data_IF_516045630465
#
_entry.id   IF_516045630465
#
_cell.length_a   1.000
_cell.length_b   1.000
_cell.length_c   1.000
_cell.angle_alpha   90.00
_cell.angle_beta   90.00
_cell.angle_gamma   90.00
#
_symmetry.space_group_name_H-M   'P 1'
#
loop_
_entity.id
_entity.type
_entity.pdbx_description
1 polymer ?
#
# COMPACT_ATOMS: atom_id res chain seq x y z
N UNK A 1 4.68 5.28 -8.20
CA UNK A 1 6.01 5.40 -9.20
C UNK A 1 6.43 4.28 -10.40
N UNK A 2 7.15 3.83 -10.66
CA UNK A 2 7.50 3.17 -12.03
C UNK A 2 6.73 2.05 -11.51
N UNK A 3 7.10 1.17 -10.07
CA UNK A 3 6.79 -0.08 -9.67
C UNK A 3 5.24 -0.27 -9.78
N UNK A 4 4.76 0.80 -9.01
CA UNK A 4 3.15 1.22 -8.84
C UNK A 4 2.43 1.10 -10.66
N UNK A 5 3.21 1.34 -11.51
CA UNK A 5 2.63 0.81 -12.40
C UNK A 5 2.16 -0.62 -13.20
N UNK A 6 2.43 -1.45 -12.21
CA UNK A 6 1.67 -2.61 -12.09
C UNK A 6 -0.01 -2.64 -12.32
N UNK A 7 -0.32 -1.69 -11.85
CA UNK A 7 -1.82 -1.48 -11.47
C UNK A 7 -2.30 -1.37 -12.78
N UNK A 8 -1.56 -1.04 -14.21
CA UNK A 8 -2.24 -1.41 -15.31
C UNK A 8 -2.85 -2.48 -15.20
N UNK A 9 -2.12 -3.80 -15.31
CA UNK A 9 -2.72 -5.01 -15.21
C UNK A 9 -3.75 -5.62 -14.80
N UNK A 10 -4.75 -4.62 -14.02
CA UNK A 10 -6.16 -4.94 -13.68
C UNK A 10 -6.32 -4.09 -15.05
N UNK A 11 -6.03 -3.68 -15.92
CA UNK A 11 -6.84 -3.39 -17.31
C UNK A 11 -7.28 -4.99 -18.17
N UNK A 12 -6.70 -6.10 -17.89
CA UNK A 12 -6.54 -7.03 -18.67
C UNK A 12 -6.26 -8.67 -17.66
N UNK A 13 -6.47 -8.54 -16.32
CA UNK A 13 -5.95 -9.58 -15.65
C UNK A 13 -7.16 -9.32 -14.75
N UNK A 14 -7.52 -10.81 -14.47
CA UNK A 14 -8.23 -11.06 -13.16
C UNK A 14 -7.92 -10.09 -11.83
N UNK A 15 -9.24 -10.05 -11.04
CA UNK A 15 -8.68 -9.65 -10.14
C UNK A 15 -8.09 -10.11 -8.84
N UNK A 16 -8.31 -11.42 -8.96
CA UNK A 16 -7.51 -12.16 -7.71
C UNK A 16 -5.58 -12.50 -8.71
N UNK A 17 -5.70 -12.44 -9.85
CA UNK A 17 -4.42 -12.38 -10.72
C UNK A 17 -3.72 -11.29 -10.44
N UNK A 18 -4.60 -10.02 -10.74
CA UNK A 18 -3.65 -8.75 -10.02
C UNK A 18 -3.86 -8.49 -8.34
N UNK A 19 -4.72 -9.25 -8.13
CA UNK A 19 -3.91 -9.30 -6.21
C UNK A 19 -2.78 -10.06 -6.29
N UNK A 20 -2.41 -10.95 -6.94
CA UNK A 20 -1.05 -11.76 -6.57
C UNK A 20 0.03 -10.89 -7.46
N UNK A 21 -0.54 -10.26 -8.62
CA UNK A 21 1.17 -9.52 -9.21
C UNK A 21 1.10 -7.94 -8.88
N UNK A 22 0.45 -7.76 -8.11
CA UNK A 22 0.36 -5.98 -7.43
C UNK A 22 1.57 -6.45 -6.23
N UNK A 23 2.56 -5.64 -5.83
CA UNK A 23 3.80 -5.57 -5.47
C UNK A 23 4.49 -6.67 -5.54
N UNK A 24 4.25 -7.86 -6.68
CA UNK A 24 5.25 -8.67 -7.34
C UNK A 24 6.42 -7.97 -7.82
N UNK A 25 6.97 -8.83 -8.91
CA UNK A 25 8.07 -8.35 -9.73
C UNK A 25 8.68 -7.19 -10.01
N UNK A 26 7.51 -6.28 -10.44
CA UNK A 26 8.25 -4.80 -10.49
C UNK A 26 8.08 -3.90 -8.82
N UNK A 27 7.89 -4.75 -8.24
CA UNK A 27 8.44 -4.24 -6.83
C UNK A 27 9.89 -5.04 -6.27
N UNK A 28 10.48 -6.01 -6.99
CA UNK A 28 11.41 -6.82 -6.78
C UNK A 28 12.96 -6.42 -6.37
N UNK A 29 14.09 -6.64 -5.76
CA UNK A 29 15.48 -6.42 -6.07
C UNK A 29 15.82 -6.16 -7.65
N UNK A 30 15.55 -7.26 -8.18
CA UNK A 30 16.01 -7.76 -9.47
C UNK A 30 15.45 -6.52 -10.44
N UNK A 31 13.88 -6.04 -10.42
CA UNK A 31 13.40 -5.66 -11.44
C UNK A 31 14.25 -3.73 -11.43
N UNK A 32 14.85 -3.93 -9.96
CA UNK A 32 15.19 -2.65 -9.11
C UNK A 32 16.44 -2.67 -10.04
N UNK A 33 17.68 -3.33 -9.61
CA UNK A 33 18.45 -3.11 -10.59
C UNK A 33 18.49 -3.19 -11.97
N UNK A 34 17.77 -4.07 -12.38
CA UNK A 34 17.71 -4.03 -14.09
C UNK A 34 17.07 -2.85 -14.40
N UNK A 35 16.14 -2.52 -14.03
CA UNK A 35 15.37 -1.56 -14.48
C UNK A 35 16.43 -0.13 -14.40
N UNK A 36 17.48 0.14 -13.18
CA UNK A 36 18.24 0.91 -13.11
C UNK A 36 18.67 1.34 -14.68
N UNK A 37 19.48 0.06 -14.94
CA UNK A 37 20.29 0.02 -16.05
C UNK A 37 19.26 0.23 -17.26
N UNK A 38 18.34 -0.27 -17.51
CA UNK A 38 17.49 0.15 -18.54
C UNK A 38 16.91 1.10 -18.73
N UNK A 39 16.55 2.03 -17.70
CA UNK A 39 15.17 3.54 -17.65
C UNK A 39 16.80 4.30 -17.66
N UNK A 40 18.02 3.93 -17.12
CA UNK A 40 19.47 4.67 -17.19
C UNK A 40 19.77 5.12 -18.43
N UNK A 41 20.07 4.05 -18.92
CA UNK A 41 20.73 4.35 -20.62
C UNK A 41 19.69 4.79 -21.21
N UNK A 42 18.34 4.58 -21.37
CA UNK A 42 17.30 5.03 -21.77
C UNK A 42 17.33 6.21 -21.67
N UNK A 43 16.97 7.00 -20.83
CA UNK A 43 17.19 8.18 -20.47
C UNK A 43 18.30 9.13 -21.18
N UNK A 44 19.59 8.58 -20.86
CA UNK A 44 20.87 8.91 -21.35
C UNK A 44 20.90 9.10 -23.12
N UNK A 45 20.39 7.90 -23.42
CA UNK A 45 20.54 8.05 -24.68
C UNK A 45 19.08 8.85 -25.51
N UNK A 46 18.69 9.41 -24.80
CA UNK A 46 17.35 10.23 -25.30
C UNK A 46 17.96 11.84 -24.89
N UNK A 47 18.65 12.06 -23.94
CA UNK A 47 19.48 13.66 -23.92
C UNK A 47 20.42 13.55 -24.95
N UNK A 48 21.31 12.74 -25.21
CA UNK A 48 22.18 12.54 -25.99
C UNK A 48 21.61 12.78 -27.90
N UNK A 49 20.96 12.20 -28.20
CA UNK A 49 19.92 12.24 -29.01
C UNK A 49 20.04 13.57 -29.38
N UNK A 50 19.77 14.01 -30.94
CA UNK A 50 19.54 15.32 -31.72
C UNK A 50 18.22 16.20 -30.95
N UNK A 51 17.09 15.07 -30.95
CA UNK A 51 15.94 15.04 -30.96
C UNK A 51 15.39 15.39 -29.26
N UNK A 52 16.30 15.19 -28.48
CA UNK A 52 16.51 15.12 -26.93
C UNK A 52 15.05 16.42 -26.37
N UNK A 53 15.09 17.67 -27.33
CA UNK A 53 13.84 18.37 -26.59
C UNK A 53 12.46 17.96 -27.04
N UNK A 54 12.63 17.28 -28.32
CA UNK A 54 10.81 16.79 -28.41
C UNK A 54 10.90 15.41 -27.97
N UNK A 55 11.80 14.74 -27.71
CA UNK A 55 11.58 13.13 -27.57
C UNK A 55 11.16 13.64 -25.39
N UNK A 56 12.36 14.33 -24.66
CA UNK A 56 11.72 14.94 -23.38
C UNK A 56 10.44 15.60 -23.12
N UNK A 57 9.78 16.78 -23.80
CA UNK A 57 8.97 17.43 -24.32
C UNK A 57 7.44 16.10 -24.23
N UNK A 58 7.25 15.60 -25.53
CA UNK A 58 6.65 14.51 -25.34
C UNK A 58 6.74 13.09 -24.68
N UNK A 59 7.42 12.98 -23.74
CA UNK A 59 7.57 12.13 -23.06
C UNK A 59 7.15 12.60 -21.75
N UNK A 60 7.25 14.01 -20.79
CA UNK A 60 7.03 14.44 -20.10
C UNK A 60 5.14 15.08 -20.39
N UNK A 61 5.31 15.29 -21.34
CA UNK A 61 3.28 15.56 -22.01
C UNK A 61 2.54 14.01 -21.63
N UNK A 62 3.43 13.03 -22.13
CA UNK A 62 2.60 11.58 -22.22
C UNK A 62 2.33 11.17 -21.07
N UNK A 63 3.28 11.23 -19.97
CA UNK A 63 3.73 11.15 -18.59
C UNK A 63 2.55 11.99 -17.60
N UNK A 64 2.25 12.96 -17.89
CA UNK A 64 1.25 13.95 -17.29
C UNK A 64 -0.11 13.60 -18.19
N UNK A 65 -0.28 13.33 -18.95
CA UNK A 65 -1.79 12.99 -19.80
C UNK A 65 -2.35 11.46 -19.10
N UNK A 66 -0.92 10.64 -18.98
CA UNK A 66 -1.35 9.23 -18.68
C UNK A 66 -1.20 9.07 -17.25
N UNK A 67 -0.87 9.82 -16.37
CA UNK A 67 -1.15 10.04 -14.65
C UNK A 67 -2.83 11.21 -14.25
N UNK A 68 -3.48 12.09 -15.42
CA UNK A 68 -3.93 12.35 -15.55
C UNK A 68 -5.69 11.37 -16.14
N UNK A 69 -5.02 10.50 -17.16
CA UNK A 69 -5.98 9.15 -17.59
C UNK A 69 -6.53 8.37 -16.17
N UNK A 70 -5.08 7.95 -15.72
CA UNK A 70 -5.46 6.75 -14.38
C UNK A 70 -5.95 7.30 -13.44
N UNK A 71 -5.77 8.76 -12.61
CA UNK A 71 -6.02 9.07 -12.29
C UNK A 71 -8.33 10.13 -12.07
N UNK A 72 -8.31 9.92 -13.38
CA UNK A 72 -9.36 9.82 -13.57
C UNK A 72 -10.52 8.34 -13.62
N UNK A 73 -9.72 7.28 -13.94
CA UNK A 73 -10.52 6.06 -13.85
C UNK A 73 -10.58 5.32 -12.88
N UNK A 74 -9.69 5.69 -11.90
CA UNK A 74 -9.69 4.83 -10.77
C UNK A 74 -10.79 5.72 -10.00
N UNK A 75 -11.36 4.64 -9.29
CA UNK A 75 -12.75 5.04 -8.10
C UNK A 75 -13.97 5.75 -8.78
N UNK A 76 -15.13 5.96 -7.82
CA UNK A 76 -16.28 6.98 -8.41
C UNK A 76 -15.73 8.06 -9.41
N UNK A 77 -16.09 9.14 -10.32
CA UNK A 77 -16.30 10.14 -10.69
C UNK A 77 -16.96 10.96 -10.18
N UNK A 78 -16.10 11.97 -9.46
CA UNK A 78 -16.68 13.49 -9.14
C UNK A 78 -16.29 14.71 -10.06
N UNK A 79 -17.06 15.70 -9.71
CA UNK A 79 -16.17 17.20 -10.26
C UNK A 79 -14.92 17.91 -10.51
N UNK A 80 -14.57 17.43 -8.45
CA UNK A 80 -13.32 17.66 -7.90
C UNK A 80 -12.18 16.76 -8.84
N UNK A 81 -12.65 15.52 -8.85
CA UNK A 81 -11.89 14.60 -9.08
C UNK A 81 -11.25 14.80 -11.07
N UNK A 82 -12.50 15.38 -11.61
CA UNK A 82 -12.36 15.72 -13.14
C UNK A 82 -11.32 17.15 -13.02
N UNK A 83 -11.68 17.99 -12.35
CA UNK A 83 -11.14 19.01 -12.14
C UNK A 83 -9.67 19.14 -11.91
N UNK A 84 -9.23 18.25 -10.59
CA UNK A 84 -8.17 18.11 -10.85
C UNK A 84 -7.34 17.08 -11.90
N UNK A 85 -8.00 15.97 -12.27
CA UNK A 85 -7.19 15.27 -13.77
C UNK A 85 -7.25 16.03 -14.88
N UNK A 86 -7.77 17.02 -15.14
CA UNK A 86 -7.91 17.91 -16.09
C UNK A 86 -6.35 19.05 -15.96
N UNK A 87 -6.30 19.67 -14.26
CA UNK A 87 -5.10 20.48 -14.13
C UNK A 87 -4.18 19.45 -14.14
N UNK A 88 -3.55 18.24 -13.88
CA UNK A 88 -2.90 17.49 -13.88
C UNK A 88 -2.37 17.40 -15.52
N UNK A 89 -3.16 17.18 -16.35
CA UNK A 89 -2.90 16.54 -17.92
C UNK A 89 -2.87 18.00 -18.59
N UNK A 90 -3.30 18.63 -18.72
CA UNK A 90 -3.56 20.07 -19.08
C UNK A 90 -2.46 21.13 -18.74
N UNK A 91 -2.46 21.24 -17.12
CA UNK A 91 -1.39 21.97 -16.95
C UNK A 91 -0.05 21.53 -16.73
N UNK A 92 -0.04 20.35 -16.30
CA UNK A 92 1.83 19.58 -16.32
C UNK A 92 1.95 19.48 -18.38
N UNK A 93 1.20 19.18 -19.05
CA UNK A 93 1.60 19.56 -20.59
C UNK A 93 1.70 20.81 -20.47
N UNK A 94 1.11 21.84 -20.16
CA UNK A 94 1.52 23.85 -20.71
C UNK A 94 3.03 23.67 -20.10
N UNK A 95 3.24 23.48 -18.68
CA UNK A 95 4.49 23.82 -18.07
C UNK A 95 5.42 22.92 -18.66
N UNK A 96 5.77 21.24 -19.44
CA UNK A 96 6.26 21.18 -19.99
C UNK A 96 6.13 22.02 -21.08
N UNK A 97 5.68 21.38 -22.32
CA UNK A 97 6.16 23.27 -23.23
C UNK A 97 6.59 24.20 -22.88
N UNK A 98 5.98 25.13 -22.03
CA UNK A 98 6.64 26.09 -21.72
C UNK A 98 7.82 25.81 -21.38
N UNK A 99 8.85 24.61 -20.73
CA UNK A 99 10.01 24.29 -19.98
C UNK A 99 10.91 24.03 -21.04
N UNK A 100 10.43 23.55 -22.29
CA UNK A 100 11.45 22.92 -23.06
C UNK A 100 11.37 24.12 -24.38
N UNK A 101 10.48 24.90 -24.22
CA UNK A 101 10.27 26.11 -24.96
C UNK A 101 11.01 27.36 -25.01
N UNK A 102 11.79 27.10 -23.91
CA UNK A 102 12.80 28.83 -23.02
C UNK A 102 13.70 28.55 -23.86
N UNK A 103 14.38 30.11 -24.01
CA UNK A 103 15.88 29.99 -24.47
C UNK A 103 16.83 29.56 -23.89
N UNK A 104 16.58 29.81 -22.75
CA UNK A 104 18.05 29.10 -21.94
C UNK A 104 17.69 27.96 -21.48
N UNK A 105 16.92 26.78 -21.80
CA UNK A 105 16.87 25.45 -22.22
C UNK A 105 17.77 24.46 -22.06
N UNK A 106 18.45 24.29 -21.32
CA UNK A 106 19.78 23.69 -21.53
C UNK A 106 19.52 21.88 -20.77
N UNK A 107 20.07 21.18 -21.39
CA UNK A 107 20.08 19.67 -21.55
C UNK A 107 20.56 19.58 -19.61
N UNK A 108 20.06 18.22 -19.28
CA UNK A 108 21.44 17.83 -18.01
C UNK A 108 22.60 17.31 -17.91
N UNK A 109 23.16 18.10 -17.74
CA UNK A 109 24.64 17.42 -17.42
C UNK A 109 25.07 16.29 -16.91
N UNK A 110 24.84 15.42 -16.87
CA UNK A 110 24.33 13.80 -16.13
C UNK A 110 25.55 12.98 -17.17
N UNK A 111 26.08 11.91 -16.65
CA UNK A 111 26.80 11.13 -17.26
C UNK A 111 25.72 9.59 -17.09
N UNK A 112 25.82 8.57 -17.81
CA UNK A 112 25.24 7.35 -17.98
C UNK A 112 25.19 6.85 -16.59
N UNK A 113 26.62 6.82 -15.58
CA UNK A 113 26.86 6.60 -14.50
C UNK A 113 25.63 7.07 -13.28
N UNK A 114 25.17 8.27 -13.62
CA UNK A 114 24.01 9.65 -12.72
C UNK A 114 22.81 8.92 -12.65
N UNK A 115 22.89 8.41 -14.17
CA UNK A 115 21.41 7.97 -14.77
C UNK A 115 21.21 6.98 -14.14
N UNK A 116 22.45 6.06 -13.70
CA UNK A 116 21.94 4.89 -13.31
C UNK A 116 21.84 4.89 -11.93
N UNK A 117 22.64 5.62 -11.18
CA UNK A 117 22.41 6.00 -9.73
C UNK A 117 20.95 6.39 -9.45
N UNK A 118 20.61 7.44 -10.19
CA UNK A 118 19.33 8.19 -10.13
C UNK A 118 18.01 7.11 -10.23
N UNK A 119 17.98 6.25 -10.89
CA UNK A 119 17.19 4.58 -11.44
C UNK A 119 17.28 3.91 -10.20
N UNK A 120 18.56 3.60 -10.01
CA UNK A 120 18.61 2.53 -8.79
C UNK A 120 18.19 3.04 -7.69
N UNK A 121 18.43 4.07 -6.85
CA UNK A 121 17.77 4.98 -5.71
C UNK A 121 16.52 4.98 -5.92
N UNK A 122 16.01 5.38 -6.71
CA UNK A 122 14.47 5.98 -7.05
C UNK A 122 13.59 4.32 -7.06
N UNK A 123 13.77 3.31 -7.58
CA UNK A 123 13.82 2.19 -7.87
C UNK A 123 13.65 1.14 -6.42
N UNK A 124 15.24 1.18 -6.33
CA UNK A 124 15.00 0.31 -5.14
C UNK A 124 14.65 0.45 -3.53
N UNK A 125 14.40 2.24 -3.15
CA UNK A 125 13.84 2.80 -2.01
C UNK A 125 12.30 2.68 -1.74
N UNK A 126 11.76 2.25 -3.09
CA UNK A 126 10.30 2.05 -3.07
C UNK A 126 9.91 1.18 -2.84
N UNK A 127 10.48 -0.19 -3.29
CA UNK A 127 10.23 -1.79 -2.56
C UNK A 127 10.15 -2.06 -0.74
N UNK A 128 11.37 -1.52 -0.58
CA UNK A 128 11.69 -1.21 0.90
C UNK A 128 11.19 -0.62 1.66
N UNK A 129 10.28 0.78 1.00
CA UNK A 129 9.57 1.29 2.17
C UNK A 129 8.10 0.74 1.96
N UNK A 130 7.72 -0.01 0.95
CA UNK A 130 6.40 -0.61 1.15
C UNK A 130 6.85 -1.77 1.96
N UNK A 131 7.86 -2.74 2.28
CA UNK A 131 7.71 -3.46 3.31
C UNK A 131 7.76 -3.42 4.56
N UNK A 132 7.47 -1.84 5.00
CA UNK A 132 7.15 -0.95 6.43
C UNK A 132 5.81 -1.29 6.81
N UNK A 133 4.65 -1.69 5.16
CA UNK A 133 3.43 -1.98 5.44
C UNK A 133 2.55 -3.14 5.81
N UNK A 134 1.68 -3.58 6.00
CA UNK A 134 0.90 -4.58 6.02
C UNK A 134 0.99 -5.17 5.43
N UNK A 135 0.68 -4.68 4.27
CA UNK A 135 0.71 -5.51 2.87
C UNK A 135 1.33 -6.72 2.10
N UNK A 136 2.63 -5.87 2.59
CA UNK A 136 3.79 -6.81 2.10
C UNK A 136 4.31 -6.81 0.68
N UNK A 137 5.35 -7.00 0.49
CA UNK A 137 6.22 -7.21 -0.89
C UNK A 137 6.95 -7.91 -1.23
N UNK A 138 7.16 -8.59 -2.73
CA UNK A 138 7.81 -9.67 -3.09
C UNK A 138 9.35 -8.91 -3.41
N UNK A 139 9.88 -8.67 -2.59
CA UNK A 139 11.29 -8.40 -2.39
C UNK A 139 12.36 -9.30 -3.44
N UNK A 140 12.20 -10.62 -3.88
CA UNK A 140 13.12 -11.82 -4.34
C UNK A 140 12.16 -12.15 -5.15
N UNK A 141 10.90 -12.02 -5.80
CA UNK A 141 10.22 -12.30 -7.08
C UNK A 141 11.49 -11.77 -8.13
N UNK A 142 11.26 -13.06 -9.50
CA UNK A 142 10.41 -13.94 -9.47
C UNK A 142 11.06 -15.25 -8.53
N UNK A 143 12.03 -15.29 -8.00
CA UNK A 143 12.95 -16.54 -7.02
C UNK A 143 12.14 -17.15 -5.91
N UNK A 144 10.93 -16.01 -5.23
CA UNK A 144 10.43 -16.07 -4.23
C UNK A 144 8.87 -15.41 -4.18
N UNK A 145 8.23 -16.00 -3.50
CA UNK A 145 6.76 -15.05 -3.32
C UNK A 145 6.35 -14.72 -2.31
N UNK A 146 7.89 -15.18 -1.61
CA UNK A 146 7.41 -14.23 -0.08
C UNK A 146 7.54 -12.69 0.29
N UNK A 147 6.21 -12.58 0.77
CA UNK A 147 6.32 -11.08 1.18
C UNK A 147 6.42 -10.32 2.24
N UNK A 148 7.53 -9.77 2.59
CA UNK A 148 8.06 -9.07 3.44
C UNK A 148 7.19 -7.66 3.61
N UNK A 149 6.73 -8.07 5.21
CA UNK A 149 5.98 -7.19 5.50
C UNK A 149 6.70 -6.89 7.40
N UNK A 150 6.72 -5.64 7.60
CA UNK A 150 7.22 -4.75 8.57
C UNK A 150 6.10 -4.85 9.88
N UNK A 151 4.79 -4.16 8.91
CA UNK A 151 3.61 -3.29 9.29
C UNK A 151 3.07 -2.77 10.28
N UNK A 152 4.88 -1.93 10.29
CA UNK A 152 4.63 -0.38 11.43
C UNK A 152 4.62 0.68 11.17
N UNK A 153 4.08 1.16 10.19
CA UNK A 153 3.34 2.11 9.35
C UNK A 153 2.07 1.62 8.26
N UNK A 154 1.01 2.30 8.48
CA UNK A 154 0.30 2.19 7.89
C UNK A 154 0.39 3.09 6.02
N UNK A 155 -0.43 2.63 5.34
CA UNK A 155 -0.08 2.53 4.00
C UNK A 155 0.09 3.87 3.27
N UNK A 156 -1.29 4.31 4.12
CA UNK A 156 -1.73 5.91 3.94
C UNK A 156 -1.44 7.15 5.38
N UNK A 157 0.20 6.88 5.51
CA UNK A 157 0.22 8.39 6.88
C UNK A 157 0.90 8.89 6.34
N UNK A 158 -0.26 10.30 6.79
CA UNK A 158 -0.02 12.22 6.75
C UNK A 158 1.11 12.43 7.44
N UNK A 159 1.34 12.32 8.55
CA UNK A 159 2.58 12.25 9.08
C UNK A 159 4.33 12.12 8.53
N UNK A 160 3.81 10.36 8.18
CA UNK A 160 5.20 10.65 7.68
C UNK A 160 5.09 11.19 6.45
N UNK A 161 4.39 11.12 5.80
CA UNK A 161 4.62 12.10 3.87
C UNK A 161 4.56 13.35 4.20
N UNK A 162 3.74 14.23 4.89
CA UNK A 162 3.88 15.36 5.70
C UNK A 162 5.55 15.78 5.72
N UNK A 163 5.87 15.25 6.22
CA UNK A 163 7.65 15.31 7.14
C UNK A 163 8.63 15.26 5.95
N UNK A 164 8.35 14.39 4.86
CA UNK A 164 8.63 14.40 4.26
C UNK A 164 8.83 15.69 2.28
N UNK A 165 7.27 16.15 1.97
CA UNK A 165 7.23 16.40 1.26
C UNK A 165 7.16 17.69 1.32
N UNK A 166 6.49 18.35 2.57
CA UNK A 166 6.81 20.03 3.12
C UNK A 166 8.25 20.50 2.75
N UNK A 167 9.45 19.75 3.24
CA UNK A 167 10.35 20.45 2.93
C UNK A 167 11.21 20.17 1.30
N UNK A 168 10.27 19.52 0.82
CA UNK A 168 10.60 19.48 -0.67
C UNK A 168 9.99 20.36 -1.67
N UNK A 169 8.66 20.67 -1.12
CA UNK A 169 7.72 21.56 -1.70
C UNK A 169 8.41 22.96 -1.74
N UNK A 170 9.08 23.42 -0.60
CA UNK A 170 9.93 24.78 -0.29
C UNK A 170 11.12 24.79 -1.54
N UNK A 171 11.85 23.61 -1.06
CA UNK A 171 12.99 23.22 -1.80
C UNK A 171 12.72 23.42 -3.21
N UNK A 172 11.45 23.28 -3.64
CA UNK A 172 11.33 23.43 -5.31
C UNK A 172 11.05 25.16 -5.71
N UNK A 173 10.68 26.00 -4.82
CA UNK A 173 11.01 27.35 -5.04
C UNK A 173 12.21 27.90 -5.16
N UNK A 174 13.76 26.98 -4.60
CA UNK A 174 15.04 27.62 -4.75
C UNK A 174 15.48 27.71 -5.86
N UNK A 175 16.15 28.02 -6.72
CA UNK A 175 17.23 27.56 -7.93
C UNK A 175 17.91 26.51 -6.98
N UNK A 176 18.88 25.77 -8.16
CA UNK A 176 19.32 24.71 -8.11
C UNK A 176 20.80 24.44 -7.25
N UNK A 177 21.14 26.37 -7.98
CA UNK A 177 22.79 25.97 -7.46
C UNK A 177 22.61 26.77 -5.25
N UNK A 178 21.28 26.80 -4.99
CA UNK A 178 21.06 27.78 -3.58
C UNK A 178 21.20 26.36 -2.58
N UNK A 179 22.77 26.45 -1.50
CA UNK A 179 22.50 25.47 -0.80
C UNK A 179 21.16 24.85 0.34
N UNK A 180 20.63 26.09 0.47
CA UNK A 180 18.90 25.75 1.03
C UNK A 180 18.52 25.06 0.63
N UNK A 181 18.34 24.81 -0.88
CA UNK A 181 17.30 23.42 -1.66
C UNK A 181 18.20 22.20 -0.62
N UNK A 182 19.29 21.53 -0.97
CA UNK A 182 20.05 20.21 -0.59
C UNK A 182 19.95 20.40 0.62
N UNK A 183 19.97 21.31 1.49
CA UNK A 183 19.76 21.44 3.20
C UNK A 183 17.60 20.68 3.19
N UNK A 184 17.14 21.74 2.05
CA UNK A 184 15.56 21.27 2.98
C UNK A 184 15.41 20.00 2.02
N UNK A 185 16.28 19.28 1.00
CA UNK A 185 16.08 17.85 0.99
C UNK A 185 16.25 16.75 2.17
N UNK A 186 17.83 17.12 2.53
CA UNK A 186 18.42 16.38 3.70
C UNK A 186 17.15 16.65 4.95
N UNK A 187 16.81 17.64 4.81
CA UNK A 187 15.84 17.56 6.54
C UNK A 187 14.36 16.82 5.97
N UNK A 188 13.85 16.53 4.69
CA UNK A 188 13.02 15.92 4.44
C UNK A 188 13.14 14.55 4.87
N UNK A 189 14.04 14.27 4.36
CA UNK A 189 15.08 12.42 4.50
C UNK A 189 15.06 12.51 5.82
N UNK A 190 15.78 13.14 6.73
CA UNK A 190 15.65 13.19 8.19
C UNK A 190 14.95 13.11 8.78
N UNK A 191 13.76 14.28 8.71
CA UNK A 191 12.41 13.93 9.60
C UNK A 191 11.49 13.03 9.59
N UNK A 192 11.72 12.62 8.11
CA UNK A 192 10.72 10.97 7.20
C UNK A 192 11.39 9.69 7.75
N UNK A 193 12.97 9.93 8.45
CA UNK A 193 13.49 8.69 9.02
C UNK A 193 13.53 9.04 9.68
N UNK A 194 13.66 9.88 11.08
CA UNK A 194 13.27 9.86 12.59
C UNK A 194 11.69 9.30 12.30
N UNK A 195 10.75 9.90 11.94
CA UNK A 195 9.29 8.81 12.01
C UNK A 195 9.46 7.54 11.72
N UNK A 196 9.86 7.24 10.56
CA UNK A 196 10.20 5.43 10.41
C UNK A 196 10.90 4.96 11.67
N UNK A 197 12.22 5.36 12.64
CA UNK A 197 12.48 4.81 13.89
C UNK A 197 11.07 5.07 14.79
N UNK A 198 10.83 6.04 14.90
CA UNK A 198 9.71 5.98 15.88
C UNK A 198 8.23 4.95 16.10
N UNK A 199 7.87 4.78 14.25
CA UNK A 199 6.96 3.84 13.96
C UNK A 199 7.33 2.69 14.22
N UNK A 200 8.59 1.95 14.10
CA UNK A 200 9.14 1.08 14.50
C UNK A 200 9.34 0.97 16.04
N UNK A 201 9.95 1.64 17.04
CA UNK A 201 9.41 1.64 18.75
C UNK A 201 8.13 1.51 18.98
N UNK A 202 7.48 2.37 18.19
CA UNK A 202 5.61 1.89 18.77
C UNK A 202 5.21 0.47 18.16
N UNK A 203 6.12 -0.13 16.94
CA UNK A 203 5.70 -1.35 16.72
C UNK A 203 5.96 -2.58 18.00
N UNK A 204 6.71 -1.86 18.55
CA UNK A 204 7.85 -2.98 19.72
C UNK A 204 7.39 -3.15 20.77
N UNK A 205 6.82 -1.44 21.25
CA UNK A 205 6.29 -1.26 21.91
C UNK A 205 4.76 -1.90 22.38
N UNK A 206 3.96 -2.05 21.17
CA UNK A 206 2.10 -2.58 20.67
C UNK A 206 2.41 -3.93 21.02
N UNK A 207 3.72 -4.43 20.32
CA UNK A 207 3.87 -6.13 20.27
C UNK A 207 4.00 -6.88 22.00
N UNK A 208 5.00 -6.02 22.49
CA UNK A 208 5.23 -6.17 24.23
C UNK A 208 3.58 -5.86 24.62
N UNK A 209 2.34 -5.12 24.36
CA UNK A 209 1.26 -5.54 24.91
C UNK A 209 0.59 -5.98 24.71
N UNK A 210 0.36 -6.69 23.43
CA UNK A 210 -0.17 -8.09 22.51
C UNK A 210 0.25 -8.82 23.43
N UNK A 211 1.43 -9.22 23.96
CA UNK A 211 1.89 -10.20 24.85
C UNK A 211 1.44 -10.25 26.01
N UNK A 212 1.90 -8.98 26.67
CA UNK A 212 1.50 -9.23 27.93
C UNK A 212 -0.45 -9.32 28.19
N UNK A 213 -0.84 -9.00 27.53
CA UNK A 213 -2.46 -8.98 27.30
C UNK A 213 -3.17 -10.43 26.84
N UNK A 214 -2.07 -11.41 26.44
CA UNK A 214 -2.48 -12.89 25.69
C UNK A 214 -2.04 -13.95 27.21
N UNK A 215 -0.35 -13.29 27.76
CA UNK A 215 -0.48 -13.69 29.34
C UNK A 215 -1.55 -13.72 30.28
N UNK A 216 -2.42 -12.57 30.51
CA UNK A 216 -2.88 -12.23 31.28
C UNK A 216 -4.56 -12.26 30.91
N UNK A 217 -5.04 -12.35 30.11
CA UNK A 217 -5.98 -13.61 29.83
C UNK A 217 -5.89 -15.20 29.14
N UNK A 218 -4.61 -15.47 29.81
CA UNK A 218 -4.53 -17.04 29.32
C UNK A 218 -4.59 -17.82 27.96
N UNK A 219 -4.53 -16.90 26.87
CA UNK A 219 -4.97 -16.95 25.75
C UNK A 219 -3.51 -18.14 25.32
N UNK A 220 -3.65 -19.09 24.57
CA UNK A 220 -3.12 -20.03 24.13
C UNK A 220 -2.93 -19.92 22.40
N UNK A 221 -1.84 -19.54 21.80
CA UNK A 221 -1.58 -18.72 20.51
C UNK A 221 -0.32 -19.67 19.86
N UNK A 222 -0.78 -19.47 18.77
CA UNK A 222 0.51 -20.27 17.74
C UNK A 222 1.31 -18.82 17.15
N UNK A 223 0.33 -17.87 16.84
CA UNK A 223 1.54 -16.64 16.13
C UNK A 223 0.34 -15.43 16.84
N UNK A 224 0.79 -14.27 16.36
CA UNK A 224 -0.07 -13.09 16.31
C UNK A 224 0.05 -12.26 15.08
N UNK A 225 -0.23 -10.94 15.12
CA UNK A 225 -0.02 -9.92 14.14
C UNK A 225 -0.61 -8.61 14.42
N UNK A 226 -0.01 -7.97 14.20
CA UNK A 226 -0.04 -6.38 14.63
C UNK A 226 0.16 -5.22 13.60
N UNK A 227 -0.76 -4.38 13.31
CA UNK A 227 -0.48 -3.38 12.48
C UNK A 227 -1.55 -2.31 13.09
N UNK A 228 -0.65 -0.76 12.61
CA UNK A 228 -1.01 0.51 12.62
C UNK A 228 -2.61 0.79 11.45
N UNK A 229 -3.91 1.22 12.55
CA UNK A 229 -4.83 1.36 11.84
C UNK A 229 -4.63 2.72 10.31
N UNK A 230 -5.60 2.95 10.06
CA UNK A 230 -5.53 4.10 8.31
C UNK A 230 -5.24 5.27 8.56
N UNK A 231 -4.14 6.16 8.42
CA UNK A 231 -4.02 7.32 9.01
C UNK A 231 -3.10 7.69 9.85
N UNK A 232 -3.04 6.93 10.87
CA UNK A 232 -2.06 7.22 12.00
C UNK A 232 -1.31 6.09 12.26
N UNK A 233 -0.22 6.45 13.25
CA UNK A 233 0.09 5.18 14.03
C UNK A 233 0.16 5.46 15.58
N UNK A 234 -0.66 5.70 15.78
CA UNK A 234 -1.17 5.50 17.69
C UNK A 234 -2.41 5.05 17.81
N UNK A 235 -3.30 4.44 17.13
CA UNK A 235 -4.76 3.08 17.05
C UNK A 235 -3.78 1.84 16.08
N UNK A 236 -4.01 1.07 16.32
CA UNK A 236 -3.34 -0.13 16.42
C UNK A 236 -4.47 -1.00 16.38
N UNK A 237 -4.73 -2.39 15.79
CA UNK A 237 -5.03 -3.61 15.44
C UNK A 237 -3.73 -4.68 15.86
N UNK A 238 -4.78 -5.80 16.09
CA UNK A 238 -4.17 -7.30 16.30
C UNK A 238 -5.22 -8.19 16.22
N UNK A 239 -4.71 -9.38 15.53
CA UNK A 239 -5.24 -10.43 15.23
C UNK A 239 -4.10 -11.28 15.45
N UNK A 240 -4.69 -12.41 17.07
CA UNK A 240 -3.81 -13.62 17.38
C UNK A 240 -4.25 -14.99 16.84
N UNK A 241 -3.85 -15.97 16.45
CA UNK A 241 -3.72 -17.07 15.93
C UNK A 241 -3.81 -18.18 17.26
N UNK A 242 -4.87 -18.42 17.27
CA UNK A 242 -5.19 -19.86 18.31
C UNK A 242 -5.94 -21.01 17.88
N UNK A 243 -6.01 -21.78 18.75
CA UNK A 243 -6.28 -23.45 17.84
C UNK A 243 -8.04 -23.25 17.43
N UNK A 244 -8.65 -23.26 16.28
CA UNK A 244 -9.93 -23.21 15.51
C UNK A 244 -10.39 -21.85 16.08
N UNK A 245 -9.93 -20.57 16.36
CA UNK A 245 -9.94 -19.79 16.76
C UNK A 245 -9.05 -18.39 16.30
N UNK A 246 -9.90 -17.12 16.10
CA UNK A 246 -8.92 -15.96 16.05
C UNK A 246 -9.46 -15.43 17.11
N UNK A 247 -8.46 -14.24 17.84
CA UNK A 247 -8.75 -13.16 19.01
C UNK A 247 -8.27 -12.09 17.92
N UNK A 248 -9.12 -10.90 18.20
CA UNK A 248 -8.91 -9.79 17.06
C UNK A 248 -9.03 -8.59 18.15
N UNK A 249 -8.65 -7.22 18.32
CA UNK A 249 -9.48 -6.17 18.65
C UNK A 249 -7.87 -4.90 18.00
N UNK A 250 -8.24 -4.03 18.95
CA UNK A 250 -7.63 -2.62 18.70
C UNK A 250 -7.43 -2.43 20.33
N UNK A 251 -5.99 -1.21 19.59
CA UNK A 251 -5.35 -0.77 21.23
C UNK A 251 -4.98 0.22 20.90
N UNK A 252 -4.72 1.27 21.39
CA UNK A 252 -4.11 2.67 21.12
C UNK A 252 -3.70 3.17 22.07
N UNK A 253 -2.00 3.91 21.58
CA UNK A 253 -1.34 4.42 22.53
C UNK A 253 -1.49 5.03 23.66
N UNK A 254 -2.56 5.67 23.56
CA UNK A 254 -3.33 7.03 24.60
C UNK A 254 -4.64 6.14 24.92
N UNK A 255 -4.57 4.80 25.50
CA UNK A 255 -5.25 4.13 26.27
C UNK A 255 -5.02 4.12 27.70
N UNK A 256 -5.93 4.23 28.68
CA UNK A 256 -5.60 4.36 30.10
C UNK A 256 -4.30 3.23 30.83
N UNK A 257 -5.46 2.19 30.12
CA UNK A 257 -4.48 0.76 30.36
C UNK A 257 -3.78 -0.32 29.26
N UNK A 258 -2.74 -0.11 29.09
CA UNK A 258 -2.21 -1.05 28.05
C UNK A 258 -2.60 -2.98 27.76
N UNK A 259 -3.89 -2.43 27.42
CA UNK A 259 -4.26 -3.95 27.19
C UNK A 259 -4.92 -3.84 25.43
N UNK A 260 -5.12 -4.75 24.67
CA UNK A 260 -6.00 -5.40 23.67
C UNK A 260 -6.99 -5.22 24.48
N UNK A 261 -8.32 -4.89 23.40
CA UNK A 261 -9.62 -5.26 23.89
C UNK A 261 -9.91 -6.35 22.47
N UNK A 262 -9.81 -7.57 23.39
CA UNK A 262 -9.56 -8.72 22.03
C UNK A 262 -11.34 -9.41 21.96
N UNK A 263 -11.95 -9.21 21.03
CA UNK A 263 -12.81 -10.47 20.79
C UNK A 263 -12.51 -11.66 20.25
N UNK A 264 -13.59 -12.79 19.87
CA UNK A 264 -13.28 -13.84 19.50
C UNK A 264 -13.76 -13.86 18.48
N UNK A 265 -13.35 -15.24 17.40
CA UNK A 265 -13.68 -15.52 16.42
C UNK A 265 -13.25 -17.02 15.82
N UNK A 266 -14.76 -17.63 15.41
CA UNK A 266 -14.71 -18.76 14.47
C UNK A 266 -13.64 -18.50 13.21
N UNK A 267 -12.81 -19.56 13.25
CA UNK A 267 -11.98 -19.51 11.87
C UNK A 267 -13.24 -19.76 10.77
N UNK A 268 -13.61 -20.96 10.73
CA UNK A 268 -14.42 -21.77 9.35
C UNK A 268 -13.83 -21.92 8.42
N UNK A 269 -12.67 -22.90 8.97
CA UNK A 269 -12.32 -23.22 7.91
C UNK A 269 -12.37 -24.57 7.43
N UNK A 270 -13.38 -25.17 8.20
CA UNK A 270 -14.22 -26.56 7.40
C UNK A 270 -14.63 -26.22 6.79
N UNK A 271 -15.63 -24.83 5.98
CA UNK A 271 -16.25 -24.56 5.03
C UNK A 271 -15.80 -24.59 3.85
N UNK A 272 -14.74 -24.89 4.05
CA UNK A 272 -13.66 -24.97 2.51
C UNK A 272 -12.46 -26.07 2.68
N UNK A 273 -13.00 -27.18 3.76
CA UNK A 273 -12.22 -28.03 3.43
C UNK A 273 -12.56 -29.19 2.49
N UNK A 274 -13.33 -29.15 1.63
CA UNK A 274 -13.39 -30.02 0.38
C UNK A 274 -13.01 -29.34 -0.69
N UNK A 275 -12.35 -27.97 -0.42
CA UNK A 275 -11.60 -27.69 -1.81
C UNK A 275 -10.19 -28.21 -2.30
N UNK A 276 -9.76 -28.22 -3.32
CA UNK A 276 -8.82 -29.00 -3.89
C UNK A 276 -7.49 -28.20 -3.25
N UNK A 277 -6.48 -29.07 -3.03
CA UNK A 277 -5.17 -28.70 -2.54
C UNK A 277 -4.31 -27.32 -3.68
N UNK A 278 -4.76 -27.99 -5.01
CA UNK A 278 -4.79 -26.77 -6.49
C UNK A 278 -5.39 -25.82 -6.51
N UNK A 279 -6.71 -25.71 -5.63
CA UNK A 279 -8.15 -24.51 -5.84
C UNK A 279 -6.97 -22.96 -5.69
N UNK A 280 -6.47 -22.92 -7.24
CA UNK A 280 -6.50 -21.01 -7.10
C UNK A 280 -6.84 -20.04 -6.38
N UNK A 281 -8.03 -20.00 -6.09
CA UNK A 281 -8.66 -18.79 -5.34
C UNK A 281 -8.13 -18.86 -4.33
N UNK A 282 -8.63 -20.20 -3.64
CA UNK A 282 -8.07 -20.30 -1.94
C UNK A 282 -6.27 -20.36 -2.10
N UNK A 283 -5.63 -21.22 -2.36
CA UNK A 283 -4.21 -20.86 -2.69
C UNK A 283 -3.97 -19.51 -2.40
N UNK A 284 -4.09 -18.34 -3.28
CA UNK A 284 -4.16 -17.53 -3.60
C UNK A 284 -4.02 -16.50 -2.15
N UNK A 285 -5.99 -16.43 -2.17
CA UNK A 285 -6.13 -16.08 -0.84
C UNK A 285 -5.75 -16.21 0.56
N UNK A 286 -5.36 -17.52 0.59
CA UNK A 286 -4.10 -17.88 1.94
C UNK A 286 -2.98 -17.39 1.78
N UNK A 287 -2.03 -17.33 0.88
CA UNK A 287 -0.86 -16.58 0.45
C UNK A 287 -0.76 -15.07 0.62
N UNK A 288 -2.37 -14.37 0.38
CA UNK A 288 -2.25 -13.03 0.59
C UNK A 288 -2.49 -12.56 1.37
N UNK A 289 -3.55 -13.01 2.47
CA UNK A 289 -3.44 -13.21 3.87
C UNK A 289 -2.49 -13.55 4.79
N UNK A 290 -1.64 -14.68 4.13
CA UNK A 290 -0.34 -15.08 5.00
C UNK A 290 -0.87 -15.99 5.87
N UNK A 291 -1.83 -17.05 5.62
CA UNK A 291 -3.11 -17.61 6.18
C UNK A 291 -3.58 -17.17 7.53
N UNK A 292 -3.63 -15.88 7.77
CA UNK A 292 -4.67 -14.93 8.47
C UNK A 292 -5.88 -14.83 7.94
N UNK A 293 -6.62 -15.71 7.59
CA UNK A 293 -7.78 -15.39 6.66
C UNK A 293 -9.16 -16.50 7.95
N UNK A 294 -10.12 -15.32 7.93
CA UNK A 294 -11.63 -16.33 8.39
C UNK A 294 -12.66 -16.44 7.29
N UNK A 295 -13.77 -17.88 7.28
CA UNK A 295 -14.35 -17.98 6.54
C UNK A 295 -15.94 -17.98 7.14
N UNK A 296 -16.65 -17.40 6.49
CA UNK A 296 -18.22 -17.18 6.45
C UNK A 296 -19.16 -17.25 5.69
N UNK A 297 -20.13 -17.95 6.04
CA UNK A 297 -21.35 -18.19 5.08
C UNK A 297 -22.23 -16.50 5.06
N UNK A 298 -22.54 -15.92 3.81
CA UNK A 298 -22.86 -14.76 3.30
C UNK A 298 -24.54 -14.68 3.49
N UNK A 299 -25.39 -14.07 3.24
CA UNK A 299 -26.53 -13.95 3.15
C UNK A 299 -27.40 -14.64 2.36
N UNK A 300 -26.58 -14.13 0.80
CA UNK A 300 -27.03 -14.85 -0.45
C UNK A 300 -26.26 -16.66 -0.35
N UNK A 301 -25.94 -17.34 0.65
CA UNK A 301 -25.46 -18.45 0.92
C UNK A 301 -23.99 -19.08 0.36
N UNK A 302 -23.40 -17.82 -0.44
CA UNK A 302 -21.88 -18.36 -1.04
C UNK A 302 -21.42 -17.95 0.60
N UNK A 303 -19.86 -17.91 0.01
CA UNK A 303 -18.97 -17.85 0.88
C UNK A 303 -17.76 -16.82 0.98
N UNK A 304 -17.57 -16.19 1.85
CA UNK A 304 -16.90 -15.12 2.02
C UNK A 304 -15.51 -15.69 2.61
N UNK A 305 -14.13 -15.24 2.44
CA UNK A 305 -12.73 -15.20 2.90
C UNK A 305 -12.73 -13.71 3.17
N UNK A 306 -12.21 -13.86 4.72
CA UNK A 306 -11.82 -12.33 5.50
C UNK A 306 -10.50 -12.31 5.56
N UNK A 307 -9.55 -11.36 5.21
CA UNK A 307 -8.05 -11.39 5.85
C UNK A 307 -8.23 -10.37 6.98
N UNK A 308 -7.85 -11.08 8.00
CA UNK A 308 -8.11 -10.90 9.77
C UNK A 308 -6.74 -10.19 10.14
N UNK A 309 -6.00 -9.98 8.69
CA UNK A 309 -4.81 -8.46 9.79
C UNK A 309 -5.03 -7.26 9.54
N UNK A 310 -5.91 -6.84 8.56
CA UNK A 310 -6.93 -5.66 8.44
C UNK A 310 -8.00 -5.24 9.46
N UNK A 311 -8.09 -6.76 10.43
CA UNK A 311 -9.57 -6.24 11.44
C UNK A 311 -10.55 -6.31 10.42
N UNK A 312 -11.44 -5.64 11.87
CA UNK A 312 -13.00 -5.15 10.82
C UNK A 312 -12.77 -3.57 11.21
N UNK A 313 -14.07 -2.94 10.24
CA UNK A 313 -14.44 -1.84 9.95
C UNK A 313 -15.00 -1.44 11.29
N UNK A 314 -16.16 -2.26 11.78
CA UNK A 314 -17.87 -1.75 12.42
C UNK A 314 -18.31 -3.31 12.97
N UNK A 315 -18.67 -3.23 13.75
CA UNK A 315 -19.49 -4.62 14.27
C UNK A 315 -18.35 -5.33 15.60
N UNK A 316 -18.73 -6.86 15.34
CA UNK A 316 -18.27 -7.61 16.15
C UNK A 316 -17.48 -8.79 15.47
N UNK A 317 -17.40 -8.68 14.19
CA UNK A 317 -17.26 -9.68 12.76
C UNK A 317 -18.32 -10.75 12.49
N UNK A 318 -19.57 -10.36 13.11
CA UNK A 318 -20.56 -11.13 12.29
C UNK A 318 -21.11 -11.46 11.79
N UNK A 319 -21.25 -9.67 11.11
CA UNK A 319 -21.80 -9.39 9.54
C UNK A 319 -20.40 -9.68 8.60
N UNK A 320 -21.41 -10.19 7.50
CA UNK A 320 -20.14 -9.86 6.16
C UNK A 320 -19.40 -8.34 5.43
N UNK A 321 -20.06 -7.15 6.08
CA UNK A 321 -20.16 -5.95 6.06
C UNK A 321 -19.42 -5.59 6.83
N UNK A 322 -18.76 -6.36 8.10
CA UNK A 322 -17.68 -5.91 8.76
C UNK A 322 -16.08 -5.42 8.73
N UNK A 323 -15.70 -6.58 7.64
CA UNK A 323 -14.66 -6.77 7.57
C UNK A 323 -14.34 -5.88 6.10
N UNK A 324 -12.53 -5.22 6.69
CA UNK A 324 -12.35 -4.45 5.93
C UNK A 324 -11.61 -4.76 4.43
N UNK A 325 -10.82 -6.32 4.45
CA UNK A 325 -10.91 -7.07 3.08
C UNK A 325 -11.08 -8.38 3.45
N UNK A 326 -12.19 -8.58 2.42
CA UNK A 326 -13.13 -9.82 2.31
C UNK A 326 -13.28 -10.12 0.77
N UNK A 327 -13.40 -11.18 0.77
CA UNK A 327 -13.30 -12.14 -0.72
C UNK A 327 -14.44 -13.13 -0.97
N UNK A 328 -15.83 -12.30 -1.47
CA UNK A 328 -16.88 -13.18 -1.65
C UNK A 328 -16.37 -13.92 -2.58
N UNK A 329 -16.94 -15.54 -2.61
CA UNK A 329 -16.42 -16.40 -3.38
C UNK A 329 -17.46 -17.61 -3.38
N UNK A 330 -17.71 -18.25 -4.39
CA UNK A 330 -18.56 -19.12 -5.03
C UNK A 330 -18.45 -20.80 -5.50
N UNK A 331 -18.62 -21.39 -4.88
CA UNK A 331 -18.45 -22.92 -5.88
C UNK A 331 -19.01 -23.46 -7.01
N UNK A 332 -18.13 -23.81 -7.73
CA UNK A 332 -18.53 -23.95 -9.51
C UNK A 332 -19.03 -25.53 -9.40
N UNK A 333 -19.28 -26.03 -10.17
CA UNK A 333 -19.94 -27.24 -10.24
C UNK A 333 -18.89 -28.14 -10.59
N UNK A 334 -17.64 -27.98 -10.68
CA UNK A 334 -16.45 -28.99 -11.14
C UNK A 334 -16.10 -29.14 -9.35
N UNK A 335 -16.54 -28.53 -8.13
CA UNK A 335 -16.06 -28.06 -7.15
C UNK A 335 -14.69 -27.27 -6.78
N UNK A 336 -14.03 -26.21 -7.75
CA UNK A 336 -13.66 -25.40 -7.63
C UNK A 336 -14.46 -24.06 -7.06
N UNK A 337 -13.50 -23.04 -6.94
CA UNK A 337 -13.73 -21.89 -6.14
C UNK A 337 -14.04 -20.57 -7.14
N UNK A 338 -14.47 -19.53 -7.45
CA UNK A 338 -14.19 -18.60 -8.20
C UNK A 338 -14.57 -17.27 -7.37
N UNK A 339 -13.83 -16.17 -7.56
CA UNK A 339 -13.80 -15.01 -6.70
C UNK A 339 -14.94 -13.99 -7.79
N UNK A 340 -15.74 -13.60 -6.98
CA UNK A 340 -16.77 -12.79 -7.24
C UNK A 340 -16.63 -11.67 -7.58
N UNK A 341 -15.95 -10.62 -6.94
CA UNK A 341 -15.37 -9.80 -6.11
C UNK A 341 -14.89 -9.48 -4.65
N UNK A 342 -13.53 -8.60 -5.17
CA UNK A 342 -12.36 -8.68 -4.13
C UNK A 342 -13.35 -7.48 -3.65
N UNK A 343 -12.90 -6.92 -2.11
CA UNK A 343 -13.17 -5.50 -1.91
C UNK A 343 -12.44 -5.29 -0.55
N UNK A 344 -11.45 -4.15 -0.54
CA UNK A 344 -10.45 -3.79 0.09
C UNK A 344 -10.92 -2.25 0.60
N UNK A 345 -11.37 -1.55 2.10
CA UNK A 345 -11.80 -1.06 2.54
C UNK A 345 -13.36 -1.01 2.39
N UNK A 346 -13.68 0.54 3.05
CA UNK A 346 -15.17 0.24 3.76
C UNK A 346 -16.15 0.02 2.65
N UNK A 347 -17.53 -0.65 3.23
CA UNK A 347 -18.48 -0.98 2.61
C UNK A 347 -19.27 -0.34 1.95
N UNK A 348 -19.78 -0.20 0.91
CA UNK A 348 -21.06 0.50 -0.10
C UNK A 348 -21.46 0.81 1.31
N UNK A 349 -21.96 2.50 0.98
CA UNK A 349 -22.96 3.23 1.44
C UNK A 349 -22.45 3.37 2.91
N UNK A 350 -21.39 3.14 3.32
CA UNK A 350 -21.12 4.09 4.80
C UNK A 350 -20.77 4.70 4.63
N UNK A 351 -21.15 5.70 6.02
CA UNK A 351 -21.25 7.05 6.18
C UNK A 351 -19.70 7.37 6.85
N UNK A 352 -18.97 8.09 5.77
CA UNK A 352 -17.56 8.56 5.90
C UNK A 352 -17.12 9.94 7.16
N UNK A 353 -18.22 10.49 7.65
CA UNK A 353 -18.47 11.10 8.61
C UNK A 353 -18.64 10.78 10.04
N UNK A 354 -19.55 9.65 9.93
CA UNK A 354 -19.31 8.83 11.12
C UNK A 354 -18.60 7.39 11.22
N UNK A 355 -17.62 7.12 10.48
CA UNK A 355 -16.62 6.12 10.57
C UNK A 355 -15.12 7.23 10.80
N UNK A 356 -14.99 8.78 10.29
CA UNK A 356 -14.10 9.50 10.92
C UNK A 356 -13.97 9.58 12.26
N UNK A 357 -15.40 9.82 12.57
CA UNK A 357 -15.57 10.15 13.99
C UNK A 357 -15.23 8.69 14.92
N UNK A 358 -15.77 7.54 14.54
CA UNK A 358 -15.62 6.60 15.27
C UNK A 358 -14.58 6.60 15.74
N UNK A 359 -13.40 6.50 14.25
CA UNK A 359 -12.11 6.37 14.32
C UNK A 359 -11.41 7.15 14.75
N UNK A 360 -11.75 8.26 15.04
CA UNK A 360 -10.60 9.68 16.11
C UNK A 360 -11.32 8.86 17.31
N UNK A 361 -12.52 8.78 18.15
CA UNK A 361 -12.67 8.75 19.08
C UNK A 361 -11.72 7.32 19.58
N UNK A 362 -12.14 6.31 18.81
CA UNK A 362 -10.64 4.93 19.14
C UNK A 362 -9.34 5.86 19.23
N UNK A 363 -8.75 6.37 18.62
CA UNK A 363 -7.54 6.94 18.40
C UNK A 363 -7.21 7.67 19.76
N UNK A 364 -7.93 8.33 20.15
CA UNK A 364 -8.02 9.17 21.50
C UNK A 364 -8.15 8.44 22.95
N UNK A 365 -8.63 6.92 22.71
CA UNK A 365 -8.62 6.08 24.03
C UNK A 365 -10.16 6.00 24.21
N UNK A 366 -11.48 6.52 23.69
CA UNK A 366 -12.31 6.95 24.01
C UNK A 366 -13.35 5.56 23.50
#
# INVERSE_FOLDING_TARGET
TIPDLDIIGNLWMSELDSLAFHRGISHSFLFSIVGAFLFGWLVHRMYESRFHKLLGMTGWILISLATASLFLLVGKFSIIKAAIGISIGVGGSYLTFKRFNRPAFAKPEASLRDWHWLFFWGLITHPILDTFTAYGTQLFAPFSNYRAAISNISVADPAYTLLFVIPLIIAAFYHRSKPIRKKLVWTGIILSSIYMCFTLYNKYRVTQVMKDTLVAENIEYSRFFTSPSILNNILWTGVVDSKGVYYFGQYSLLDIEPKFKLSKMEKNHDLIADASQDDKVINILRWFSNDYFAVMKREDGKLQINDMRYGIFKGDGTSEKDFIFNFPVERLSDGSYNLIKAQGGPPEGADRGEMATDLWARIMGI
#
